data_IF_616109651897
#
_entry.id   IF_616109651897
#
_cell.length_a   1.000
_cell.length_b   1.000
_cell.length_c   1.000
_cell.angle_alpha   90.00
_cell.angle_beta   90.00
_cell.angle_gamma   90.00
#
_symmetry.space_group_name_H-M   'P 1'
#
loop_
_entity.id
_entity.type
_entity.pdbx_description
1 polymer ?
#
# COMPACT_ATOMS: atom_id res chain seq x y z
N UNK A 1 -12.72 44.84 -41.23
CA UNK A 1 -14.18 43.54 -40.53
C UNK A 1 -15.02 43.01 -41.23
N UNK A 2 -14.17 41.62 -40.90
CA UNK A 2 -15.27 40.33 -41.33
C UNK A 2 -14.69 39.68 -40.32
N UNK A 3 -16.02 39.10 -40.18
CA UNK A 3 -16.38 38.07 -39.32
C UNK A 3 -16.46 36.68 -39.57
N UNK A 4 -15.80 35.45 -39.16
CA UNK A 4 -15.86 34.36 -39.00
C UNK A 4 -15.79 33.37 -37.94
N UNK A 5 -16.36 33.35 -36.94
CA UNK A 5 -16.23 32.03 -35.55
C UNK A 5 -16.61 30.80 -36.91
N UNK A 6 -15.71 30.00 -36.57
CA UNK A 6 -16.06 29.02 -36.79
C UNK A 6 -14.85 28.34 -35.30
N UNK A 7 -15.57 27.46 -34.79
CA UNK A 7 -15.66 26.71 -33.61
C UNK A 7 -14.82 25.46 -34.49
N UNK A 8 -13.43 24.78 -34.00
CA UNK A 8 -13.24 23.37 -34.22
C UNK A 8 -13.08 22.85 -32.95
N UNK A 9 -14.25 22.49 -32.05
CA UNK A 9 -14.42 21.33 -31.14
C UNK A 9 -13.29 20.21 -31.53
N UNK A 10 -12.28 20.50 -31.74
CA UNK A 10 -10.99 18.91 -31.95
C UNK A 10 -11.55 18.05 -30.45
N UNK A 11 -12.19 17.19 -30.25
CA UNK A 11 -12.22 15.92 -29.29
C UNK A 11 -10.64 15.46 -29.29
N UNK A 12 -10.17 15.60 -28.21
CA UNK A 12 -8.98 14.92 -27.83
C UNK A 12 -9.23 13.86 -26.86
N UNK A 13 -8.91 12.55 -27.36
CA UNK A 13 -9.37 11.44 -26.37
C UNK A 13 -8.70 11.59 -24.91
N UNK A 14 -9.70 11.69 -23.97
CA UNK A 14 -9.62 10.78 -22.60
C UNK A 14 -8.86 9.18 -22.82
N UNK A 15 -7.50 8.93 -22.44
CA UNK A 15 -6.86 8.09 -22.32
C UNK A 15 -6.10 8.13 -20.85
N UNK A 16 -6.51 8.63 -19.83
CA UNK A 16 -5.74 8.45 -18.40
C UNK A 16 -6.02 7.08 -18.53
N UNK A 17 -4.58 6.33 -18.95
CA UNK A 17 -5.02 4.83 -18.29
C UNK A 17 -3.62 5.27 -17.42
N UNK A 18 -3.37 5.81 -16.24
CA UNK A 18 -2.47 5.50 -15.16
C UNK A 18 -3.07 6.16 -13.72
N UNK A 19 -4.02 4.69 -13.67
CA UNK A 19 -4.34 4.90 -12.88
C UNK A 19 -4.81 3.19 -11.68
N UNK A 20 -4.00 2.56 -12.00
CA UNK A 20 -3.94 1.06 -10.87
C UNK A 20 -3.16 0.47 -10.04
N UNK A 21 -1.74 1.34 -10.35
CA UNK A 21 -0.60 1.30 -9.60
C UNK A 21 -0.32 2.20 -8.72
N UNK A 22 -0.92 2.85 -8.57
CA UNK A 22 -0.90 4.01 -8.07
C UNK A 22 -1.52 3.66 -6.04
N UNK A 23 -3.21 3.98 -6.43
CA UNK A 23 -3.87 3.55 -5.78
C UNK A 23 -3.29 2.14 -4.92
N UNK A 24 -2.76 1.25 -5.28
CA UNK A 24 -2.31 0.11 -4.48
C UNK A 24 -1.34 0.35 -3.63
N UNK A 25 -0.16 1.31 -4.05
CA UNK A 25 0.83 1.74 -3.48
C UNK A 25 -0.19 2.78 -1.66
N UNK A 26 -0.98 3.62 -2.25
CA UNK A 26 -1.45 4.19 -1.25
C UNK A 26 -2.66 3.27 -0.06
N UNK A 27 -3.29 2.25 -0.52
CA UNK A 27 -4.41 1.74 -0.13
C UNK A 27 -3.72 0.40 0.95
N UNK A 28 -2.12 -0.01 0.28
CA UNK A 28 -1.21 -0.79 1.50
C UNK A 28 -0.62 0.23 2.54
N UNK A 29 0.01 1.51 2.12
CA UNK A 29 0.32 1.94 3.56
C UNK A 29 -1.10 2.60 4.38
N UNK A 30 -2.34 2.95 3.80
CA UNK A 30 -3.16 2.88 5.06
C UNK A 30 -3.52 1.91 6.19
N UNK A 31 -3.70 1.01 5.20
CA UNK A 31 -3.94 -0.80 5.93
C UNK A 31 -2.60 -0.96 6.74
N UNK A 32 -1.94 -1.11 6.22
CA UNK A 32 -0.19 -1.30 7.02
C UNK A 32 -0.17 0.35 9.08
N UNK A 33 -0.31 0.95 7.79
CA UNK A 33 -0.44 1.74 9.38
C UNK A 33 -1.58 1.21 10.57
N UNK A 34 -2.66 1.10 10.05
CA UNK A 34 -4.16 0.67 10.87
C UNK A 34 -3.07 -0.65 11.72
N UNK A 35 -2.68 -1.97 11.19
CA UNK A 35 -2.08 -3.16 11.58
C UNK A 35 -0.84 -2.58 12.52
N UNK A 36 -0.61 -1.76 12.46
CA UNK A 36 0.87 -1.27 13.12
C UNK A 36 0.17 -0.70 14.32
N UNK A 37 -0.48 0.74 14.38
CA UNK A 37 -1.62 1.16 15.40
C UNK A 37 -2.16 0.52 16.34
N UNK A 38 -2.90 -0.84 15.37
CA UNK A 38 -3.46 -1.86 16.57
C UNK A 38 -2.55 -3.07 17.54
N UNK A 39 -1.26 -3.04 16.59
CA UNK A 39 -0.33 -3.30 17.78
C UNK A 39 0.91 -2.45 18.53
N UNK A 40 0.03 -1.08 18.33
CA UNK A 40 1.06 0.17 19.17
C UNK A 40 2.07 -0.49 18.80
N UNK A 41 2.56 -0.32 17.66
CA UNK A 41 4.01 -0.21 16.90
C UNK A 41 4.28 1.10 16.42
N UNK A 42 5.26 1.54 17.05
CA UNK A 42 5.46 3.10 15.59
C UNK A 42 6.80 2.57 15.36
N UNK A 43 6.49 2.65 14.16
CA UNK A 43 7.51 2.20 13.46
C UNK A 43 9.18 3.48 12.79
N UNK A 44 9.97 2.22 13.61
CA UNK A 44 11.31 3.25 12.99
C UNK A 44 11.95 2.86 12.04
N UNK A 45 11.98 1.38 11.03
CA UNK A 45 12.08 1.27 10.03
C UNK A 45 11.18 0.36 9.37
N UNK A 46 10.71 0.38 8.15
CA UNK A 46 9.91 -0.17 7.13
C UNK A 46 10.50 -1.31 5.84
N UNK A 47 10.67 -2.10 5.48
CA UNK A 47 11.02 -2.43 4.66
C UNK A 47 10.21 -3.49 4.37
N UNK A 48 9.93 -3.24 2.83
CA UNK A 48 8.86 -3.69 1.93
C UNK A 48 9.76 -4.58 0.84
N UNK A 49 9.33 -6.21 0.75
CA UNK A 49 9.99 -7.14 0.21
C UNK A 49 8.40 -7.29 -1.04
N UNK A 50 8.70 -7.12 -2.01
CA UNK A 50 7.46 -7.60 -3.05
C UNK A 50 7.79 -8.72 -3.45
N UNK A 51 6.78 -10.03 -3.60
CA UNK A 51 7.12 -11.45 -3.78
C UNK A 51 5.99 -11.45 -4.80
N UNK A 52 5.30 -10.83 -5.19
CA UNK A 52 4.12 -10.82 -6.35
C UNK A 52 3.29 -9.02 -6.60
N UNK A 53 2.92 -9.32 -7.75
CA UNK A 53 1.84 -7.94 -8.21
C UNK A 53 0.88 -7.74 -7.24
N UNK A 54 0.68 -8.69 -6.40
CA UNK A 54 -0.35 -8.60 -5.44
C UNK A 54 -0.18 -8.76 -3.70
N UNK A 55 1.21 -9.35 -3.84
CA UNK A 55 1.67 -9.25 -2.71
C UNK A 55 3.12 -9.10 -1.60
N UNK A 56 2.71 -7.93 -1.05
CA UNK A 56 4.09 -7.31 -0.29
C UNK A 56 4.20 -8.11 0.89
N UNK A 57 5.49 -8.26 1.58
CA UNK A 57 5.94 -8.52 2.72
C UNK A 57 6.48 -7.43 3.14
N UNK A 58 6.00 -6.33 4.65
CA UNK A 58 6.54 -5.54 5.06
C UNK A 58 6.88 -6.16 6.41
N UNK A 59 8.72 -5.95 6.44
CA UNK A 59 9.43 -6.15 7.47
C UNK A 59 9.70 -4.75 8.49
N UNK A 60 8.93 -4.50 9.49
CA UNK A 60 8.64 -3.46 10.21
C UNK A 60 9.69 -3.26 11.63
N UNK A 61 10.72 -2.85 11.86
CA UNK A 61 11.30 -2.58 13.12
C UNK A 61 10.51 -2.14 13.89
N UNK A 62 9.51 -1.77 14.64
CA UNK A 62 8.95 -0.58 16.22
C UNK A 62 9.98 -0.38 17.40
N UNK A 63 10.03 1.00 17.41
CA UNK A 63 10.74 1.77 18.41
C UNK A 63 9.76 1.36 19.89
N UNK A 64 8.75 1.28 19.89
CA UNK A 64 8.26 1.29 21.24
C UNK A 64 7.08 -0.02 20.67
N UNK A 65 6.80 -0.86 21.68
CA UNK A 65 7.61 -1.72 21.98
C UNK A 65 8.71 -1.93 21.17
N UNK A 66 9.98 -2.46 21.42
CA UNK A 66 11.25 -3.07 20.45
C UNK A 66 10.86 -4.28 20.05
N UNK A 67 10.47 -4.40 18.82
CA UNK A 67 10.29 -5.84 18.23
C UNK A 67 10.10 -5.18 16.43
N UNK A 68 9.94 -6.47 15.54
CA UNK A 68 9.74 -6.73 14.52
C UNK A 68 8.81 -7.12 14.42
N UNK A 69 7.61 -6.46 13.87
CA UNK A 69 6.68 -6.84 12.89
C UNK A 69 6.90 -7.61 11.57
N UNK A 70 6.09 -8.77 10.99
CA UNK A 70 5.89 -8.98 9.74
C UNK A 70 4.60 -8.95 9.18
N UNK A 71 4.52 -7.82 8.30
CA UNK A 71 3.07 -7.38 7.66
C UNK A 71 2.95 -7.58 6.45
N UNK A 72 1.95 -9.24 5.95
CA UNK A 72 1.33 -9.10 4.82
C UNK A 72 0.82 -8.39 4.26
N UNK A 73 0.32 -7.57 2.70
CA UNK A 73 -0.41 -6.85 2.28
C UNK A 73 -0.48 -8.09 1.21
N UNK A 74 -1.97 -8.25 0.84
CA UNK A 74 -2.08 -8.95 -0.46
C UNK A 74 -3.35 -7.94 -1.20
N UNK A 75 -3.07 -7.36 -2.17
CA UNK A 75 -3.99 -6.69 -3.17
C UNK A 75 -4.15 -4.69 -1.48
N UNK A 76 -5.27 -4.79 -1.57
CA UNK A 76 -5.41 -3.76 -0.71
C UNK A 76 -5.76 -4.29 1.20
N UNK A 77 -5.47 -5.60 1.41
CA UNK A 77 -5.88 -5.86 2.68
C UNK A 77 -4.23 -6.02 3.34
N UNK A 78 -4.18 -5.45 4.39
CA UNK A 78 -3.11 -6.05 5.54
C UNK A 78 -3.21 -6.45 6.76
N UNK A 79 -2.46 -7.27 6.98
CA UNK A 79 -2.22 -8.44 8.16
C UNK A 79 -0.94 -8.88 8.14
N UNK A 80 -0.91 -8.73 9.44
CA UNK A 80 0.45 -9.26 10.94
C UNK A 80 -0.03 -10.80 10.59
N UNK A 81 1.31 -10.86 10.23
CA UNK A 81 2.09 -12.89 10.26
C UNK A 81 2.42 -13.12 11.42
N UNK A 82 1.05 -13.06 12.05
CA UNK A 82 1.25 -14.00 13.32
C UNK A 82 2.38 -15.28 12.90
N UNK A 83 3.37 -15.40 12.94
CA UNK A 83 4.00 -16.65 13.15
C UNK A 83 2.98 -17.62 14.28
N UNK A 84 1.98 -18.98 14.00
CA UNK A 84 1.82 -19.44 15.21
C UNK A 84 3.43 -19.70 15.59
N UNK A 85 2.75 -19.47 16.93
CA UNK A 85 4.44 -19.58 18.22
C UNK A 85 4.67 -20.93 17.94
N UNK A 86 5.42 -21.54 17.26
CA UNK A 86 5.97 -23.14 17.88
C UNK A 86 6.25 -22.54 19.60
N UNK A 87 5.52 -22.43 20.03
CA UNK A 87 5.48 -23.24 21.31
C UNK A 87 4.21 -23.02 22.05
N UNK A 88 3.82 -24.75 21.39
CA UNK A 88 3.49 -25.45 22.32
C UNK A 88 4.54 -26.85 21.78
N UNK A 89 5.30 -26.37 22.75
CA UNK A 89 6.45 -27.24 23.46
C UNK A 89 5.61 -28.16 24.58
N UNK A 90 5.01 -29.24 24.48
CA UNK A 90 5.19 -30.22 25.25
C UNK A 90 4.31 -31.98 24.28
#
# INVERSE_FOLDING_TARGET
MAKSFLMSIAIGALLAAASSMASRAHANDRELLLVLDRNACVPERIVPTQLSAALIVYAVTCKRPARVLHVICIGSECRLQTSPRENDEQ
#
